data_IF_786028929186
#
_entry.id   IF_786028929186
#
_cell.length_a   1.000
_cell.length_b   1.000
_cell.length_c   1.000
_cell.angle_alpha   90.00
_cell.angle_beta   90.00
_cell.angle_gamma   90.00
#
_symmetry.space_group_name_H-M   'P 1'
#
loop_
_entity.id
_entity.type
_entity.pdbx_description
1 polymer ?
#
# COMPACT_ATOMS: atom_id res chain seq x y z
N UNK A 1 24.07 -4.10 10.36
CA UNK A 1 22.60 -3.42 11.08
C UNK A 1 22.26 -3.34 9.88
N UNK A 2 21.04 -3.65 8.59
CA UNK A 2 20.43 -3.21 8.01
C UNK A 2 19.88 -1.56 8.73
N UNK A 3 20.28 -0.78 7.94
CA UNK A 3 19.42 0.59 8.04
C UNK A 3 18.16 0.56 7.89
N UNK A 4 16.86 0.72 8.50
CA UNK A 4 15.46 0.40 7.92
C UNK A 4 15.54 1.46 6.96
N UNK A 5 14.72 0.83 5.90
CA UNK A 5 14.80 1.38 4.60
C UNK A 5 14.12 2.78 5.16
N UNK A 6 14.82 4.14 4.73
CA UNK A 6 13.65 5.05 4.86
C UNK A 6 12.84 5.22 3.69
N UNK A 7 11.49 5.32 4.35
CA UNK A 7 10.04 5.36 3.48
C UNK A 7 9.32 7.03 3.49
N UNK A 8 10.00 7.40 1.82
CA UNK A 8 9.97 8.78 1.60
C UNK A 8 8.62 9.31 0.78
N UNK A 9 8.57 8.09 0.04
CA UNK A 9 7.08 8.30 -0.63
C UNK A 9 5.93 7.72 -0.66
N UNK A 10 4.69 7.80 -1.22
CA UNK A 10 3.63 7.10 -1.00
C UNK A 10 2.93 7.04 -2.46
N UNK A 11 1.71 6.33 -2.16
CA UNK A 11 0.81 6.37 -3.36
C UNK A 11 -0.23 6.29 -2.86
N UNK A 12 -1.28 6.83 -3.83
CA UNK A 12 -2.94 6.94 -2.82
C UNK A 12 -3.67 5.87 -4.15
N UNK A 13 -4.58 4.88 -3.82
CA UNK A 13 -5.25 3.73 -4.25
C UNK A 13 -6.67 3.88 -3.61
N UNK A 14 -6.84 3.12 -4.38
CA UNK A 14 -8.32 2.70 -4.10
C UNK A 14 -8.56 2.18 -2.83
N UNK A 15 -9.48 1.60 -1.94
CA UNK A 15 -9.22 0.77 -0.94
C UNK A 15 -9.51 -0.94 -1.22
N UNK A 16 -9.87 -1.33 -1.87
CA UNK A 16 -9.69 -2.69 -2.28
C UNK A 16 -8.79 -2.47 -2.48
N UNK A 17 -8.28 -1.97 -3.73
CA UNK A 17 -6.87 -2.36 -4.20
C UNK A 17 -5.51 -2.36 -3.28
N UNK A 18 -5.71 -1.29 -2.34
CA UNK A 18 -4.68 -1.00 -1.21
C UNK A 18 -5.19 -2.53 -0.35
N UNK A 19 -6.23 -3.18 0.11
CA UNK A 19 -6.29 -4.30 0.60
C UNK A 19 -5.48 -5.15 -0.21
N UNK A 20 -5.91 -5.37 -1.66
CA UNK A 20 -5.05 -6.41 -2.49
C UNK A 20 -3.50 -6.29 -2.24
N UNK A 21 -3.25 -5.58 -2.61
CA UNK A 21 -1.89 -5.14 -2.19
C UNK A 21 -0.83 -5.32 -1.04
N UNK A 22 -1.74 -5.01 0.63
CA UNK A 22 -1.11 -5.19 1.82
C UNK A 22 -1.34 -7.02 2.26
N UNK A 23 -2.35 -7.55 0.98
CA UNK A 23 -2.63 -9.07 1.40
C UNK A 23 -1.63 -10.02 0.48
N UNK A 24 -1.10 -8.96 -0.69
CA UNK A 24 0.06 -9.68 -1.59
C UNK A 24 -0.95 -10.09 -2.92
N UNK A 25 -2.01 -10.08 -3.07
CA UNK A 25 -3.28 -10.23 -4.14
C UNK A 25 -3.30 -9.22 -5.19
N UNK A 26 -2.17 -7.95 -5.23
CA UNK A 26 -1.80 -7.19 -5.93
C UNK A 26 -0.32 -7.13 -6.20
N UNK A 27 0.12 -7.26 -6.99
CA UNK A 27 1.63 -7.67 -7.31
C UNK A 27 2.67 -6.39 -8.09
N UNK A 28 1.49 -5.44 -8.53
CA UNK A 28 2.07 -4.09 -9.40
C UNK A 28 1.03 -3.30 -9.44
N UNK A 29 1.91 -1.75 -9.05
CA UNK A 29 0.97 -0.76 -9.00
C UNK A 29 1.40 0.50 -10.11
N UNK A 30 0.66 0.56 -11.42
CA UNK A 30 0.88 1.68 -12.30
C UNK A 30 0.44 2.89 -12.16
N UNK A 31 1.07 3.98 -12.70
CA UNK A 31 0.09 5.09 -12.56
C UNK A 31 0.22 5.83 -13.93
N UNK A 32 -0.16 7.18 -14.34
CA UNK A 32 -0.17 7.67 -15.43
C UNK A 32 1.48 8.38 -15.91
N UNK A 33 1.90 8.62 -14.79
CA UNK A 33 3.22 9.39 -14.68
C UNK A 33 4.30 8.31 -14.34
N UNK A 34 5.62 8.48 -14.99
CA UNK A 34 6.73 7.25 -14.11
C UNK A 34 7.45 7.84 -13.12
N UNK A 35 7.92 6.58 -12.13
CA UNK A 35 8.19 6.40 -10.80
C UNK A 35 9.38 7.81 -11.04
N UNK A 36 9.30 8.32 -10.07
CA UNK A 36 10.64 9.85 -9.89
C UNK A 36 12.12 8.94 -10.17
N UNK A 37 12.66 9.32 -10.71
CA UNK A 37 14.02 9.19 -11.50
C UNK A 37 15.23 9.46 -10.40
N UNK A 38 15.36 10.57 -9.75
CA UNK A 38 15.81 10.31 -8.32
C UNK A 38 15.45 9.96 -7.32
N UNK A 39 14.66 8.94 -7.56
CA UNK A 39 14.27 7.56 -6.53
C UNK A 39 15.27 6.76 -6.32
N UNK A 40 15.37 5.81 -5.85
CA UNK A 40 16.30 4.50 -5.95
C UNK A 40 15.37 3.29 -6.45
N UNK A 41 15.81 2.85 -7.70
CA UNK A 41 14.87 1.84 -8.68
C UNK A 41 14.38 0.83 -7.69
N UNK A 42 14.89 0.29 -6.44
CA UNK A 42 14.14 -0.59 -5.21
C UNK A 42 14.27 0.35 -4.12
N UNK A 43 13.24 -0.20 -2.94
CA UNK A 43 13.12 0.78 -1.69
C UNK A 43 12.01 0.26 -0.59
N UNK A 44 11.75 1.02 -0.17
CA UNK A 44 9.95 0.67 0.28
C UNK A 44 9.02 2.23 0.05
N UNK A 45 7.79 1.81 -0.19
CA UNK A 45 7.09 3.05 -0.48
C UNK A 45 5.69 2.82 0.52
N UNK A 46 5.25 3.44 0.36
CA UNK A 46 4.14 3.85 1.44
C UNK A 46 2.56 3.66 0.68
N UNK A 47 1.87 3.12 1.52
CA UNK A 47 0.45 2.60 0.73
C UNK A 47 -0.65 3.57 1.38
N UNK A 48 -1.22 4.95 0.70
CA UNK A 48 -2.37 5.84 0.93
C UNK A 48 -3.69 4.83 0.50
N UNK A 49 -4.57 5.17 1.79
CA UNK A 49 -6.09 4.57 0.97
C UNK A 49 -6.78 5.59 0.75
N UNK A 50 -6.49 5.87 -0.65
CA UNK A 50 -7.43 7.77 -1.24
C UNK A 50 -8.72 7.76 -0.29
N UNK A 51 -9.48 8.95 -0.60
CA UNK A 51 -10.14 10.05 0.73
C UNK A 51 -11.52 9.43 -0.05
N UNK A 52 -11.61 9.25 -1.16
CA UNK A 52 -13.27 8.73 -2.02
C UNK A 52 -12.71 7.68 -2.84
N UNK A 53 -14.29 6.59 -2.68
CA UNK A 53 -14.40 5.36 -3.36
C UNK A 53 -15.75 5.10 -2.82
N UNK A 54 -16.22 5.02 -3.73
CA UNK A 54 -18.04 5.27 -4.27
C UNK A 54 -17.64 3.63 -3.80
N UNK A 55 -19.81 3.03 -3.20
CA UNK A 55 -19.94 1.63 -3.14
C UNK A 55 -20.17 0.75 -4.48
N UNK A 56 -20.84 2.05 -5.66
CA UNK A 56 -20.94 0.94 -6.59
C UNK A 56 -19.66 0.78 -7.81
N UNK A 57 -18.56 1.92 -7.15
CA UNK A 57 -17.05 1.41 -7.79
C UNK A 57 -16.37 -0.13 -7.15
N UNK A 58 -16.18 -0.01 -5.98
CA UNK A 58 -16.17 -1.07 -4.93
C UNK A 58 -16.65 -2.56 -5.78
N UNK A 59 -17.81 -2.37 -6.02
CA UNK A 59 -19.16 -3.38 -6.53
C UNK A 59 -18.08 -3.77 -7.71
N UNK A 60 -18.18 -2.77 -8.75
CA UNK A 60 -17.34 -3.06 -10.14
C UNK A 60 -15.80 -3.73 -9.81
N UNK A 61 -15.04 -3.43 -9.24
CA UNK A 61 -13.64 -3.11 -9.10
C UNK A 61 -13.30 -4.85 -8.36
N UNK A 62 -14.44 -5.25 -7.55
CA UNK A 62 -14.57 -6.39 -6.65
C UNK A 62 -15.43 -7.37 -8.42
N UNK A 63 -16.29 -6.92 -9.03
CA UNK A 63 -16.39 -8.01 -9.95
C UNK A 63 -15.58 -8.20 -10.63
N UNK A 64 -14.24 -7.49 -11.06
CA UNK A 64 -13.60 -7.33 -12.27
C UNK A 64 -12.04 -7.92 -11.87
N UNK A 65 -11.87 -7.85 -10.32
CA UNK A 65 -10.86 -8.72 -9.84
C UNK A 65 -11.12 -10.47 -10.07
N UNK A 66 -12.21 -10.68 -9.41
CA UNK A 66 -13.24 -12.11 -9.47
C UNK A 66 -12.95 -12.49 -10.75
N UNK A 67 -13.63 -11.80 -11.58
CA UNK A 67 -13.48 -12.33 -13.44
C UNK A 67 -12.37 -12.35 -13.82
N UNK A 68 -11.50 -11.54 -13.30
CA UNK A 68 -10.29 -11.52 -14.13
C UNK A 68 -8.58 -12.07 -13.70
N UNK A 69 -8.78 -11.89 -12.06
CA UNK A 69 -7.75 -12.38 -11.65
C UNK A 69 -7.72 -13.85 -11.22
N UNK A 70 -6.01 -14.25 -10.96
CA UNK A 70 -6.10 -15.90 -10.50
C UNK A 70 -6.68 -16.04 -9.10
N UNK A 71 -6.28 -15.17 -8.33
CA UNK A 71 -6.85 -15.47 -7.04
C UNK A 71 -7.92 -14.76 -6.58
N UNK A 72 -8.70 -13.94 -8.11
CA UNK A 72 -10.16 -13.24 -8.19
C UNK A 72 -11.10 -14.12 -6.72
N UNK A 73 -11.17 -15.32 -6.70
CA UNK A 73 -12.32 -16.11 -6.17
C UNK A 73 -12.19 -15.90 -4.36
N UNK A 74 -10.79 -15.87 -4.34
CA UNK A 74 -9.93 -15.49 -2.81
C UNK A 74 -9.88 -14.46 -1.97
N UNK A 75 -9.88 -13.29 -3.58
CA UNK A 75 -10.24 -11.92 -2.60
C UNK A 75 -11.62 -11.70 -2.83
N UNK A 76 -12.61 -12.58 -3.65
CA UNK A 76 -13.85 -12.28 -3.42
C UNK A 76 -14.42 -12.21 -1.91
N UNK A 77 -14.09 -13.74 -1.41
CA UNK A 77 -13.89 -14.08 -0.57
C UNK A 77 -14.16 -14.01 1.00
N UNK A 78 -12.88 -13.25 0.88
CA UNK A 78 -11.71 -12.82 1.99
C UNK A 78 -11.90 -11.43 2.26
N UNK A 79 -12.17 -10.19 0.97
CA UNK A 79 -12.14 -9.18 1.34
C UNK A 79 -13.49 -8.89 2.71
N UNK A 80 -13.05 -6.97 3.44
CA UNK A 80 -13.47 -7.30 4.59
C UNK A 80 -14.91 -6.20 4.06
N UNK A 81 -15.45 -5.89 2.74
CA UNK A 81 -16.19 -5.18 2.72
C UNK A 81 -16.46 -3.61 2.42
N UNK A 82 -17.04 -3.08 1.56
CA UNK A 82 -16.92 -1.41 1.52
C UNK A 82 -16.80 -0.41 3.09
N UNK A 83 -17.94 -1.00 3.98
CA UNK A 83 -18.03 -0.72 5.11
C UNK A 83 -17.05 -0.08 5.60
N UNK A 84 -16.34 -1.41 6.02
CA UNK A 84 -15.14 -1.62 6.86
C UNK A 84 -14.06 -1.30 6.18
N UNK A 85 -13.64 -1.18 4.99
CA UNK A 85 -12.81 -0.29 4.51
C UNK A 85 -12.74 1.39 4.53
N UNK A 86 -14.27 1.78 4.76
CA UNK A 86 -14.61 2.92 4.59
C UNK A 86 -13.93 4.00 5.70
N UNK A 87 -13.38 3.32 6.80
CA UNK A 87 -12.71 3.51 8.57
C UNK A 87 -11.50 3.90 8.10
N UNK A 88 -11.08 3.41 7.29
CA UNK A 88 -9.32 3.12 6.32
C UNK A 88 -8.82 5.01 5.48
N UNK A 89 -10.57 5.40 4.91
CA UNK A 89 -9.98 6.51 4.16
C UNK A 89 -8.85 7.40 4.74
N UNK A 90 -8.15 8.20 3.55
CA UNK A 90 -6.93 9.09 3.70
C UNK A 90 -5.80 8.55 4.78
N UNK A 91 -6.12 7.21 4.97
CA UNK A 91 -4.24 6.82 5.86
C UNK A 91 -3.64 5.65 5.40
N UNK A 92 -2.56 6.06 5.34
CA UNK A 92 -1.71 5.38 5.49
C UNK A 92 -1.37 4.26 6.47
N UNK A 93 -1.79 2.92 5.40
CA UNK A 93 -2.01 1.90 6.31
C UNK A 93 -0.93 0.88 6.42
N UNK A 94 0.01 1.18 5.42
CA UNK A 94 1.11 0.37 5.54
C UNK A 94 2.48 0.19 4.83
N UNK A 95 2.92 -0.06 4.57
CA UNK A 95 4.37 -0.23 3.44
C UNK A 95 4.58 -1.61 2.94
N UNK A 96 5.16 -1.03 1.30
CA UNK A 96 5.25 -2.28 0.45
C UNK A 96 7.07 -2.44 -0.30
N UNK A 97 7.46 -3.13 -0.30
CA UNK A 97 9.19 -2.76 -0.96
C UNK A 97 8.67 -3.00 -2.82
N UNK A 98 9.22 -2.21 -3.14
CA UNK A 98 9.20 -1.95 -4.96
C UNK A 98 10.42 -2.26 -5.82
N UNK A 99 9.90 -2.50 -6.88
CA UNK A 99 11.29 -2.52 -8.10
C UNK A 99 10.57 -1.38 -9.31
N UNK A 100 10.91 -0.85 -9.41
CA UNK A 100 10.13 0.09 -10.34
C UNK A 100 10.81 -0.81 -11.90
N UNK A 101 9.81 -1.16 -12.67
CA UNK A 101 10.34 -2.03 -13.91
C UNK A 101 10.77 -1.44 -14.90
N UNK A 102 11.54 -2.04 -15.50
CA UNK A 102 12.71 -1.28 -16.69
C UNK A 102 11.77 -1.38 -18.20
N UNK A 103 11.11 -2.35 -18.00
CA UNK A 103 9.90 -2.06 -19.65
C UNK A 103 9.08 -1.19 -19.23
N UNK A 104 8.35 -1.08 -18.10
CA UNK A 104 7.69 0.51 -18.02
C UNK A 104 7.63 1.10 -16.76
N UNK A 105 8.28 2.10 -16.55
CA UNK A 105 8.99 3.05 -15.56
C UNK A 105 7.91 3.73 -15.22
N UNK A 106 6.71 3.93 -15.51
CA UNK A 106 5.07 4.03 -14.80
C UNK A 106 4.73 2.63 -13.45
N UNK A 107 5.29 1.94 -13.65
CA UNK A 107 4.72 0.58 -13.04
C UNK A 107 6.19 -0.05 -12.04
N UNK A 108 5.62 -0.18 -10.78
CA UNK A 108 6.16 -0.68 -9.68
C UNK A 108 5.60 -2.12 -9.25
N UNK A 109 7.20 -3.16 -8.97
CA UNK A 109 6.84 -4.64 -8.80
C UNK A 109 6.73 -4.33 -7.43
N UNK A 110 5.32 -5.07 -6.40
CA UNK A 110 5.59 -5.13 -4.90
C UNK A 110 5.62 -6.19 -4.45
N UNK A 111 6.25 -5.69 -3.35
CA UNK A 111 6.34 -7.32 -2.50
C UNK A 111 6.89 -7.23 -1.03
N UNK A 112 7.10 -8.04 -0.40
CA UNK A 112 6.85 -7.81 0.89
C UNK A 112 5.89 -6.79 1.61
N UNK A 113 4.68 -6.99 1.57
CA UNK A 113 3.62 -5.52 2.41
C UNK A 113 3.58 -5.84 3.98
N UNK A 114 3.69 -4.70 4.83
CA UNK A 114 4.00 -4.75 6.10
C UNK A 114 2.94 -3.44 6.46
N UNK A 115 1.94 -3.98 7.22
CA UNK A 115 0.50 -3.49 7.79
C UNK A 115 1.57 -2.63 8.82
N UNK A 116 1.27 -1.07 9.38
CA UNK A 116 1.62 -0.51 10.13
C UNK A 116 0.60 -0.85 11.64
N UNK A 117 1.11 -0.95 12.56
CA UNK A 117 0.61 -1.56 13.73
C UNK A 117 -0.85 -0.29 14.08
N UNK A 118 -0.33 0.44 13.79
CA UNK A 118 -1.09 2.58 13.80
C UNK A 118 -1.53 2.67 12.47
N UNK A 119 -2.39 3.21 12.12
CA UNK A 119 -2.49 3.86 10.61
C UNK A 119 -2.14 5.37 10.73
N UNK A 120 -1.80 5.73 9.99
CA UNK A 120 -1.60 7.50 10.44
C UNK A 120 -2.67 8.35 9.20
N UNK A 121 -2.78 9.25 9.39
CA UNK A 121 -3.58 10.06 8.71
C UNK A 121 -3.02 10.91 7.92
N UNK A 122 -3.05 11.18 6.59
CA UNK A 122 -2.52 12.15 5.72
C UNK A 122 -3.42 12.61 4.77
N UNK A 123 -3.40 13.47 4.27
CA UNK A 123 -3.96 14.09 2.53
C UNK A 123 -2.79 13.29 1.78
N UNK A 124 -3.56 12.66 1.11
CA UNK A 124 -3.14 12.12 -0.29
C UNK A 124 -2.83 13.36 -1.51
N UNK A 125 -2.17 12.41 -2.11
CA UNK A 125 -1.77 13.38 -3.55
C UNK A 125 -1.91 12.04 -4.53
N UNK A 126 -2.02 13.14 -6.27
CA UNK A 126 -2.01 11.98 -7.44
C UNK A 126 -0.65 11.45 -7.48
N UNK A 127 -0.64 10.17 -8.27
CA UNK A 127 0.54 9.92 -8.34
C UNK A 127 1.42 9.20 -7.45
N UNK A 128 2.61 9.41 -7.48
CA UNK A 128 3.65 8.99 -6.77
C UNK A 128 3.62 10.65 -5.77
N UNK A 129 4.12 10.79 -4.36
CA UNK A 129 3.84 12.14 -3.75
C UNK A 129 5.17 11.84 -2.84
N UNK A 130 5.51 12.49 -2.02
CA UNK A 130 6.48 12.67 -0.99
C UNK A 130 5.41 13.11 0.46
N UNK A 131 6.10 12.02 1.61
CA UNK A 131 5.86 12.48 2.58
C UNK A 131 6.25 13.47 3.31
N UNK A 132 5.16 14.12 4.09
CA UNK A 132 5.46 15.60 4.85
C UNK A 132 6.58 15.04 5.53
N UNK A 133 7.35 15.60 6.64
CA UNK A 133 8.23 15.27 7.46
C UNK A 133 7.99 14.85 8.76
N UNK A 134 7.04 15.19 9.35
CA UNK A 134 6.36 14.74 10.54
C UNK A 134 5.27 13.22 10.17
N UNK A 135 4.84 13.05 9.20
CA UNK A 135 4.38 12.21 8.43
C UNK A 135 5.38 11.14 8.61
N UNK A 136 7.02 11.25 7.87
CA UNK A 136 7.72 10.27 7.17
C UNK A 136 8.33 9.92 8.66
N UNK A 137 8.35 10.56 10.23
CA UNK A 137 8.43 10.00 11.14
C UNK A 137 7.75 9.38 11.45
N UNK A 138 6.26 9.08 11.83
CA UNK A 138 5.03 8.49 12.24
C UNK A 138 5.18 7.23 11.85
N UNK A 139 5.61 7.63 10.33
CA UNK A 139 5.61 6.00 9.52
C UNK A 139 6.74 4.83 10.13
N UNK A 140 7.80 5.65 9.83
CA UNK A 140 9.00 5.05 10.80
C UNK A 140 8.69 4.26 11.93
N UNK A 141 8.42 5.33 12.67
CA UNK A 141 7.95 4.58 14.55
C UNK A 141 7.03 3.58 14.03
N UNK A 142 5.82 3.76 13.44
CA UNK A 142 4.66 2.63 13.31
C UNK A 142 5.52 1.41 12.99
N UNK A 143 6.23 1.52 11.97
CA UNK A 143 7.34 0.42 11.38
C UNK A 143 8.03 -0.29 12.43
N UNK A 144 8.46 0.54 13.55
CA UNK A 144 9.08 -0.36 14.04
C UNK A 144 8.39 -0.99 15.04
N UNK A 145 7.75 -0.50 15.39
CA UNK A 145 6.69 -1.13 16.70
C UNK A 145 5.76 -2.26 15.90
N UNK A 146 6.09 -2.39 14.66
CA UNK A 146 5.32 -3.63 13.85
C UNK A 146 6.10 -4.66 13.72
N UNK A 147 7.90 -4.58 13.59
CA UNK A 147 8.57 -5.36 13.37
C UNK A 147 8.80 -5.81 15.54
N UNK A 148 9.12 -5.01 16.41
CA UNK A 148 8.53 -5.50 17.63
C UNK A 148 7.89 -6.68 17.72
N UNK A 149 6.74 -6.64 17.69
CA UNK A 149 5.82 -7.19 17.76
C UNK A 149 5.96 -8.33 17.10
N UNK A 150 6.35 -8.64 15.73
CA UNK A 150 6.19 -9.84 15.17
C UNK A 150 7.60 -10.57 16.07
N UNK A 151 8.30 -10.03 16.28
CA UNK A 151 9.59 -10.35 16.88
C UNK A 151 9.45 -11.58 18.15
N UNK A 152 8.43 -10.87 18.91
CA UNK A 152 8.44 -10.88 20.58
C UNK A 152 6.95 -12.14 19.79
N UNK A 153 6.24 -12.06 18.83
CA UNK A 153 5.42 -13.35 18.57
C UNK A 153 6.08 -15.24 18.14
N UNK A 154 6.85 -14.44 17.66
CA UNK A 154 8.01 -15.59 17.63
C UNK A 154 8.89 -16.35 18.32
N UNK A 155 9.24 -15.94 20.05
CA UNK A 155 10.00 -15.97 20.96
C UNK A 155 8.89 -16.89 22.12
N UNK A 156 7.51 -16.76 21.56
CA UNK A 156 6.58 -17.61 22.51
C UNK A 156 6.18 -18.73 22.03
#
# INVERSE_FOLDING_TARGET
MESAEEVTFAFSTKWLWAWCEMHGYKRVECRSVPFPPFLPRTGRIAVHMASRYSRAQYAEDLDYIRGNWTCGEKVYAENPGYDELSFRHGLIVGTVAYSVRESDPCCIDLRDPVWLKRFVRVRGSAGWWRLPADVRRLVAECRRQSATSTATALQT
#
